data_IF_067761196361
#
_entry.id   IF_067761196361
#
_cell.length_a   1.000
_cell.length_b   1.000
_cell.length_c   1.000
_cell.angle_alpha   90.00
_cell.angle_beta   90.00
_cell.angle_gamma   90.00
#
_symmetry.space_group_name_H-M   'P 1'
#
loop_
_entity.id
_entity.type
_entity.pdbx_description
1 polymer ?
#
# COMPACT_ATOMS: atom_id res chain seq x y z
N UNK A 1 11.35 19.73 -21.78
CA UNK A 1 12.06 18.98 -20.67
C UNK A 1 11.74 18.36 -19.75
N UNK A 2 10.42 18.93 -19.03
CA UNK A 2 9.64 18.44 -18.21
C UNK A 2 8.92 17.41 -18.10
N UNK A 3 8.64 16.96 -19.22
CA UNK A 3 7.97 16.17 -19.59
C UNK A 3 8.78 14.52 -19.39
N UNK A 4 10.09 14.88 -19.61
CA UNK A 4 10.80 13.49 -19.55
C UNK A 4 10.72 12.77 -18.17
N UNK A 5 10.94 13.57 -17.02
CA UNK A 5 11.32 13.89 -16.20
C UNK A 5 9.55 13.09 -15.06
N UNK A 6 8.78 13.49 -15.43
CA UNK A 6 7.64 13.35 -15.00
C UNK A 6 6.88 11.87 -15.79
N UNK A 7 7.94 11.21 -17.31
CA UNK A 7 7.05 10.47 -17.42
C UNK A 7 8.21 9.38 -16.61
N UNK A 8 9.78 9.42 -16.62
CA UNK A 8 10.47 8.43 -15.84
C UNK A 8 9.81 8.22 -14.37
N UNK A 9 9.08 8.86 -13.23
CA UNK A 9 9.01 8.61 -12.41
C UNK A 9 7.47 8.16 -12.54
N UNK A 10 6.82 7.90 -13.18
CA UNK A 10 5.40 7.35 -13.62
C UNK A 10 5.90 6.09 -14.18
N UNK A 11 6.81 5.90 -14.72
CA UNK A 11 7.02 4.35 -15.31
C UNK A 11 7.96 3.98 -13.82
N UNK A 12 8.66 4.88 -13.80
CA UNK A 12 9.27 3.52 -12.13
C UNK A 12 8.05 3.28 -11.19
N UNK A 13 7.61 4.14 -10.73
CA UNK A 13 6.46 4.03 -9.79
C UNK A 13 5.65 3.15 -10.31
N UNK A 14 5.24 3.02 -11.76
CA UNK A 14 4.14 1.76 -11.72
C UNK A 14 5.33 0.14 -11.80
N UNK A 15 6.62 -0.03 -11.75
CA UNK A 15 7.29 -0.88 -11.94
C UNK A 15 7.30 -1.52 -10.43
N UNK A 16 7.64 -0.01 -9.20
CA UNK A 16 7.92 -0.36 -8.00
C UNK A 16 6.05 -0.99 -7.40
N UNK A 17 5.01 -0.85 -8.04
CA UNK A 17 3.73 -0.61 -7.31
C UNK A 17 3.53 -2.38 -7.88
N UNK A 18 3.97 -2.74 -9.14
CA UNK A 18 3.59 -3.79 -9.38
C UNK A 18 4.43 -5.20 -8.68
N UNK A 19 5.62 -4.24 -8.71
CA UNK A 19 7.10 -5.65 -8.10
C UNK A 19 6.71 -6.00 -6.61
N UNK A 20 6.09 -4.87 -5.90
CA UNK A 20 5.87 -4.51 -4.30
C UNK A 20 3.99 -5.20 -4.44
N UNK A 21 3.23 -5.28 -4.88
CA UNK A 21 2.05 -5.76 -4.84
C UNK A 21 1.25 -4.64 -4.49
N UNK A 22 1.60 -3.33 -4.47
CA UNK A 22 0.76 -2.39 -3.82
C UNK A 22 -0.43 -2.00 -4.23
N UNK A 23 -1.43 -2.08 -3.41
CA UNK A 23 -2.94 -1.23 -3.61
C UNK A 23 -2.55 -0.01 -3.95
N UNK A 24 -3.17 0.64 -5.10
CA UNK A 24 -3.58 2.03 -5.58
C UNK A 24 -4.16 2.61 -4.76
N UNK A 25 -5.34 1.93 -3.70
CA UNK A 25 -6.19 2.65 -2.88
C UNK A 25 -5.76 3.10 -0.98
N UNK A 26 -4.24 2.11 -1.31
CA UNK A 26 -3.62 2.38 -0.25
C UNK A 26 -2.58 3.78 -0.69
N UNK A 27 -1.97 3.98 -1.17
CA UNK A 27 -1.34 5.02 -1.99
C UNK A 27 -1.93 6.26 -2.14
N UNK A 28 -3.07 6.16 -2.35
CA UNK A 28 -4.54 7.34 -2.94
C UNK A 28 -4.92 7.54 -1.16
N UNK A 29 -4.81 7.02 -0.54
CA UNK A 29 -5.51 7.61 1.34
C UNK A 29 -4.12 7.92 1.66
N UNK A 30 -3.10 7.33 1.61
CA UNK A 30 -1.68 7.76 1.92
C UNK A 30 -1.15 8.95 1.96
N UNK A 31 -1.14 9.05 0.70
CA UNK A 31 -0.60 10.32 0.16
C UNK A 31 -1.91 11.55 0.28
N UNK A 32 -2.73 11.13 0.40
CA UNK A 32 -4.05 12.40 0.26
C UNK A 32 -4.69 12.62 -0.82
N UNK A 33 -4.33 11.85 -1.95
CA UNK A 33 -4.40 12.33 -3.36
C UNK A 33 -5.79 11.00 -3.91
N UNK A 34 -6.92 11.68 -4.04
CA UNK A 34 -8.28 11.14 -4.99
C UNK A 34 -7.44 9.88 -6.09
N UNK A 35 -8.55 8.93 -5.48
CA UNK A 35 -8.35 7.74 -6.12
C UNK A 35 -8.38 8.03 -7.88
N UNK A 36 -9.43 8.50 -8.38
CA UNK A 36 -9.70 8.77 -9.44
C UNK A 36 -8.51 9.51 -10.08
N UNK A 37 -7.92 10.39 -9.78
CA UNK A 37 -6.22 11.34 -9.92
C UNK A 37 -5.60 10.59 -10.06
N UNK A 38 -5.29 9.47 -9.07
CA UNK A 38 -4.16 8.83 -9.28
C UNK A 38 -3.80 7.65 -9.48
N UNK A 39 -5.74 7.01 -10.12
CA UNK A 39 -5.48 6.43 -11.42
C UNK A 39 -5.05 7.21 -13.02
N UNK A 40 -5.56 8.17 -13.29
CA UNK A 40 -5.17 8.94 -14.51
C UNK A 40 -3.74 9.52 -14.20
N UNK A 41 -3.46 9.49 -13.59
CA UNK A 41 -1.59 9.76 -13.56
C UNK A 41 -1.03 8.68 -13.62
N UNK A 42 -1.22 7.14 -12.96
CA UNK A 42 -0.54 6.02 -13.41
C UNK A 42 -0.48 5.82 -14.73
N UNK A 43 -1.89 5.96 -15.35
CA UNK A 43 -2.35 5.25 -16.86
C UNK A 43 -1.44 6.22 -17.78
N UNK A 44 -0.71 7.94 -17.71
CA UNK A 44 -1.09 8.65 -17.97
C UNK A 44 -1.75 9.46 -18.70
N UNK A 45 -2.82 9.15 -18.37
CA UNK A 45 -4.23 10.62 -18.96
C UNK A 45 -3.79 11.63 -18.38
N UNK A 46 -3.32 11.91 -17.26
CA UNK A 46 -2.90 13.29 -16.46
C UNK A 46 -1.57 13.53 -16.34
N UNK A 47 -1.57 14.49 -16.62
CA UNK A 47 0.23 14.98 -16.36
C UNK A 47 0.07 15.21 -15.26
N UNK A 48 1.55 14.48 -14.10
CA UNK A 48 2.01 14.48 -12.91
C UNK A 48 2.50 15.92 -12.55
N UNK A 49 2.08 16.77 -11.12
CA UNK A 49 2.40 17.54 -10.35
C UNK A 49 3.98 17.57 -9.54
N UNK A 50 4.40 18.11 -9.68
CA UNK A 50 6.05 17.82 -8.63
C UNK A 50 5.52 17.64 -6.89
N UNK A 51 4.20 18.41 -6.50
CA UNK A 51 3.49 18.03 -5.21
C UNK A 51 3.00 16.64 -5.23
N UNK A 52 2.10 15.97 -6.21
CA UNK A 52 1.53 15.03 -6.26
C UNK A 52 3.45 14.00 -6.31
N UNK A 53 4.05 14.46 -6.90
CA UNK A 53 5.31 13.20 -7.00
C UNK A 53 6.08 13.23 -5.38
N UNK A 54 5.43 14.26 -4.82
CA UNK A 54 6.08 14.55 -3.48
C UNK A 54 5.26 13.79 -2.33
N UNK A 55 4.51 13.91 -2.62
CA UNK A 55 3.11 13.61 -1.66
C UNK A 55 2.98 11.64 -1.77
N UNK A 56 3.14 11.25 -3.18
CA UNK A 56 3.06 10.05 -3.57
C UNK A 56 4.62 9.36 -3.05
N UNK A 57 5.65 9.81 -3.12
CA UNK A 57 6.67 9.40 -2.66
C UNK A 57 7.25 9.24 -1.50
N UNK A 58 6.76 10.11 -0.27
CA UNK A 58 6.18 10.65 0.69
C UNK A 58 5.69 9.40 1.48
N UNK A 59 4.51 9.28 0.70
CA UNK A 59 3.69 7.89 1.17
C UNK A 59 4.21 6.32 1.36
N UNK A 60 5.55 6.68 0.07
CA UNK A 60 5.90 5.11 0.20
C UNK A 60 6.84 5.10 0.74
N UNK A 61 7.53 5.98 1.75
CA UNK A 61 8.47 5.90 2.03
C UNK A 61 9.87 6.06 1.49
N UNK A 62 9.74 7.24 0.52
CA UNK A 62 10.88 7.41 -0.73
C UNK A 62 10.92 8.51 -0.54
N UNK A 63 12.25 8.79 -1.17
CA UNK A 63 12.73 10.34 -1.56
C UNK A 63 12.15 10.90 -3.23
N UNK A 64 11.46 11.53 -3.67
CA UNK A 64 11.86 11.62 -5.78
C UNK A 64 12.56 11.16 -6.13
N UNK A 65 13.56 11.68 -6.08
CA UNK A 65 14.84 11.23 -6.58
C UNK A 65 14.83 9.37 -7.07
N UNK A 66 14.35 8.66 -6.04
CA UNK A 66 14.01 7.34 -5.75
C UNK A 66 13.08 6.71 -7.22
N UNK A 67 12.57 8.03 -7.36
CA UNK A 67 11.45 7.60 -8.91
C UNK A 67 12.33 8.42 -9.77
N UNK A 68 12.87 9.03 -9.62
CA UNK A 68 13.91 9.51 -10.69
C UNK A 68 15.04 9.18 -11.06
N UNK A 69 15.80 7.99 -10.87
CA UNK A 69 16.71 7.17 -11.33
C UNK A 69 16.57 6.37 -12.54
N UNK A 70 17.64 6.90 -13.86
CA UNK A 70 17.60 5.86 -14.45
C UNK A 70 17.48 4.27 -14.68
N UNK A 71 17.99 3.70 -13.39
CA UNK A 71 17.70 2.39 -13.34
C UNK A 71 17.23 2.28 -12.01
N UNK A 72 15.64 1.54 -11.71
CA UNK A 72 15.28 1.41 -10.25
C UNK A 72 15.58 -0.02 -10.12
N UNK A 73 16.55 -0.52 -8.98
CA UNK A 73 16.65 -1.40 -8.19
C UNK A 73 15.56 -1.69 -7.24
N UNK A 74 14.92 -2.86 -7.72
CA UNK A 74 13.67 -3.39 -7.24
C UNK A 74 14.50 -4.59 -6.28
N UNK A 75 14.47 -4.56 -5.08
CA UNK A 75 15.03 -5.55 -4.33
C UNK A 75 14.15 -6.46 -4.06
N UNK A 76 14.58 -8.28 -4.55
CA UNK A 76 13.64 -9.25 -4.45
C UNK A 76 12.95 -9.14 -3.22
N UNK A 77 11.58 -8.97 -3.16
CA UNK A 77 10.96 -9.33 -1.73
C UNK A 77 11.24 -10.53 -1.06
N UNK A 78 12.72 -10.54 -0.30
CA UNK A 78 13.03 -11.54 0.48
C UNK A 78 11.72 -11.78 1.57
N UNK A 79 10.72 -12.77 1.62
CA UNK A 79 10.66 -13.17 2.89
C UNK A 79 11.45 -13.33 3.77
N UNK A 80 13.05 -13.48 3.65
CA UNK A 80 13.76 -13.75 4.46
C UNK A 80 14.37 -12.34 5.58
N UNK A 81 13.64 -11.35 5.12
CA UNK A 81 13.24 -10.14 6.14
C UNK A 81 12.53 -10.43 7.25
N UNK A 82 11.64 -11.11 7.29
CA UNK A 82 10.91 -11.59 8.33
C UNK A 82 11.93 -11.86 9.52
N UNK A 83 13.48 -12.10 9.53
CA UNK A 83 14.43 -12.11 10.21
C UNK A 83 14.82 -11.00 10.80
N UNK A 84 14.02 -9.56 10.59
CA UNK A 84 14.09 -8.55 11.45
C UNK A 84 12.96 -8.46 12.18
N UNK A 85 11.84 -9.31 12.27
CA UNK A 85 11.17 -9.75 13.52
C UNK A 85 11.59 -10.77 14.38
N UNK A 86 12.48 -11.52 13.59
CA UNK A 86 12.86 -12.53 14.39
C UNK A 86 13.97 -11.59 15.02
N UNK A 87 15.01 -10.78 14.73
CA UNK A 87 15.36 -10.30 15.53
C UNK A 87 15.20 -9.81 16.57
N UNK A 88 13.88 -8.40 16.85
CA UNK A 88 13.42 -7.87 17.51
C UNK A 88 12.50 -8.67 18.63
N UNK A 89 12.34 -10.25 18.38
CA UNK A 89 12.35 -10.86 19.30
C UNK A 89 12.67 -11.97 20.14
N UNK A 90 14.34 -11.53 20.14
CA UNK A 90 15.67 -11.59 20.90
C UNK A 90 15.62 -13.22 21.25
N UNK A 91 15.15 -14.13 20.66
CA UNK A 91 15.81 -15.97 20.38
C UNK A 91 14.14 -15.98 19.95
N UNK A 92 14.01 -16.75 18.75
CA UNK A 92 12.29 -17.59 18.30
C UNK A 92 12.35 -18.82 19.48
N UNK A 93 11.85 -18.68 20.13
CA UNK A 93 10.86 -18.82 21.23
C UNK A 93 9.35 -19.85 19.88
N UNK A 94 8.76 -21.05 20.53
CA UNK A 94 8.11 -21.52 19.41
C UNK A 94 6.70 -20.89 19.46
N UNK A 95 6.17 -20.18 20.61
CA UNK A 95 4.94 -19.44 20.67
C UNK A 95 5.39 -17.80 20.46
N UNK A 96 6.37 -17.28 19.75
CA UNK A 96 6.79 -16.22 19.21
C UNK A 96 6.36 -16.45 17.97
N UNK A 97 6.84 -17.37 17.30
CA UNK A 97 7.20 -17.68 15.92
C UNK A 97 4.93 -17.66 15.65
N UNK A 98 4.83 -18.82 16.11
CA UNK A 98 3.42 -18.84 16.42
C UNK A 98 2.54 -17.50 16.47
N UNK A 99 3.14 -16.63 17.28
CA UNK A 99 2.11 -15.39 17.46
C UNK A 99 2.26 -14.36 16.34
N UNK A 100 3.65 -14.41 15.84
CA UNK A 100 4.00 -13.52 14.72
C UNK A 100 2.39 -14.36 13.14
N UNK A 101 2.93 -15.65 12.98
CA UNK A 101 1.94 -15.99 12.22
C UNK A 101 0.68 -15.79 12.18
N UNK A 102 0.05 -16.00 13.58
CA UNK A 102 -1.34 -15.35 13.43
C UNK A 102 -1.64 -13.94 13.18
N UNK A 103 -0.87 -13.21 13.68
CA UNK A 103 -0.42 -11.47 13.36
C UNK A 103 -0.77 -11.60 11.71
N UNK A 104 0.27 -12.25 11.01
CA UNK A 104 0.06 -12.79 9.64
C UNK A 104 -0.97 -13.15 8.72
N UNK A 105 -1.97 -14.35 9.53
CA UNK A 105 -2.85 -14.50 9.08
C UNK A 105 -4.22 -13.74 9.38
N UNK A 106 -4.08 -13.01 10.33
CA UNK A 106 -4.98 -11.73 10.20
C UNK A 106 -4.95 -10.65 9.91
N UNK A 107 -3.79 -10.42 8.97
CA UNK A 107 -3.49 -9.24 8.20
C UNK A 107 -3.80 -9.45 7.06
N UNK A 108 -3.88 -10.78 6.78
CA UNK A 108 -4.05 -11.65 5.34
C UNK A 108 -5.94 -11.52 5.36
N UNK A 109 -6.27 -11.55 6.63
CA UNK A 109 -7.92 -11.64 6.27
C UNK A 109 -8.98 -10.95 6.72
N UNK A 110 -7.74 -9.71 6.68
CA UNK A 110 -8.43 -7.67 7.69
C UNK A 110 -9.86 -7.55 6.67
N UNK A 111 -9.35 -7.26 5.40
CA UNK A 111 -10.34 -6.95 4.63
C UNK A 111 -11.78 -7.69 4.46
N UNK A 112 -11.72 -9.20 5.19
CA UNK A 112 -13.07 -10.07 5.50
C UNK A 112 -13.56 -9.52 6.53
N UNK A 113 -12.61 -9.41 7.51
CA UNK A 113 -13.10 -9.60 9.19
C UNK A 113 -14.12 -7.77 9.08
N UNK A 114 -13.35 -6.65 8.34
CA UNK A 114 -14.01 -5.45 8.27
C UNK A 114 -15.18 -5.72 7.19
N UNK A 115 -15.26 -6.35 6.45
CA UNK A 115 -15.98 -6.59 5.37
C UNK A 115 -17.68 -7.12 6.32
N UNK A 116 -17.12 -7.98 6.83
CA UNK A 116 -18.03 -8.50 7.84
C UNK A 116 -18.85 -8.08 9.13
N UNK A 117 -17.65 -7.15 9.52
CA UNK A 117 -18.08 -6.17 10.59
C UNK A 117 -19.15 -5.13 9.86
N UNK A 118 -18.95 -4.75 9.05
CA UNK A 118 -19.82 -3.53 8.20
C UNK A 118 -21.38 -4.43 8.03
N UNK A 119 -21.05 -5.92 7.34
CA UNK A 119 -22.51 -6.44 6.97
C UNK A 119 -23.59 -6.40 8.34
N UNK A 120 -22.81 -6.73 9.63
CA UNK A 120 -23.54 -7.21 10.90
C UNK A 120 -24.21 -5.57 11.14
N UNK A 121 -23.43 -4.46 10.93
CA UNK A 121 -23.66 -3.60 11.62
C UNK A 121 -25.22 -2.99 10.26
N UNK A 122 -24.99 -3.07 9.38
CA UNK A 122 -26.11 -2.65 8.37
C UNK A 122 -27.55 -3.56 8.66
N UNK A 123 -27.35 -5.04 8.87
CA UNK A 123 -28.16 -5.74 9.52
C UNK A 123 -28.87 -5.42 10.78
N UNK A 124 -27.77 -4.94 11.83
CA UNK A 124 -28.55 -4.67 12.59
C UNK A 124 -29.59 -3.51 12.01
N UNK A 125 -29.00 -2.35 11.71
CA UNK A 125 -29.73 -1.44 11.59
C UNK A 125 -30.88 -1.50 10.72
N UNK A 126 -31.24 -2.25 9.77
CA UNK A 126 -32.62 -2.97 9.65
C UNK A 126 -33.13 -3.30 10.34
N UNK A 127 -32.85 -3.73 11.29
CA UNK A 127 -33.96 -4.59 12.31
C UNK A 127 -34.56 -3.55 13.09
N UNK A 128 -34.01 -2.29 13.67
CA UNK A 128 -34.59 -1.09 13.83
C UNK A 128 -35.94 -0.12 13.55
N UNK A 129 -35.67 -0.85 11.76
CA UNK A 129 -36.98 0.10 11.02
C UNK A 129 -38.14 -0.74 10.73
N UNK A 130 -38.50 -1.76 11.86
CA UNK A 130 -39.34 -2.81 11.46
C UNK A 130 -39.81 -3.11 12.54
N UNK A 131 -39.57 -2.38 13.88
CA UNK A 131 -40.40 -1.93 15.29
C UNK A 131 -41.35 -0.55 15.06
N UNK A 132 -42.14 -0.38 14.11
CA UNK A 132 -43.09 0.23 14.36
C UNK A 132 -44.89 -0.14 13.63
#
# INVERSE_FOLDING_TARGET
MVDAAQNLFVQNLNKYISHYKIKQSFIAKRAGIEKNKLSRILNSVQPITYEDMHSISDALDKDIKYFLQEKLDLLAPDYKDSASIAFYMGTADENKERLANQVFDLLEHIDAIIGIRKKMQKEALEVWDYEF
#
